data_IF_410619039545
#
_entry.id   IF_410619039545
#
_cell.length_a   1.000
_cell.length_b   1.000
_cell.length_c   1.000
_cell.angle_alpha   90.00
_cell.angle_beta   90.00
_cell.angle_gamma   90.00
#
_symmetry.space_group_name_H-M   'P 1'
#
loop_
_entity.id
_entity.type
_entity.pdbx_description
1 polymer ?
#
# COMPACT_ATOMS: atom_id res chain seq x y z
N UNK A 1 21.13 -35.75 16.79
CA UNK A 1 19.83 -35.32 15.68
C UNK A 1 18.79 -34.48 16.34
N UNK A 2 18.31 -33.96 17.80
CA UNK A 2 17.70 -33.45 17.74
C UNK A 2 17.58 -31.40 17.77
N UNK A 3 19.35 -31.37 17.93
CA UNK A 3 20.32 -30.25 17.57
C UNK A 3 20.05 -29.62 15.74
N UNK A 4 19.66 -30.85 14.86
CA UNK A 4 19.67 -30.77 13.40
C UNK A 4 17.97 -30.16 13.06
N UNK A 5 17.19 -31.01 14.12
CA UNK A 5 15.70 -30.40 13.65
C UNK A 5 15.11 -29.23 14.36
N UNK A 6 15.95 -28.83 15.51
CA UNK A 6 15.51 -27.41 15.79
C UNK A 6 16.12 -26.33 14.55
N UNK A 7 17.25 -26.43 14.32
CA UNK A 7 17.62 -25.40 13.03
C UNK A 7 17.12 -25.80 11.55
N UNK A 8 16.67 -26.65 11.41
CA UNK A 8 15.60 -27.18 10.23
C UNK A 8 14.17 -26.54 10.19
N UNK A 9 13.38 -26.68 11.85
CA UNK A 9 12.64 -25.69 12.01
C UNK A 9 12.54 -23.62 12.00
N UNK A 10 13.66 -23.58 12.35
CA UNK A 10 14.23 -22.19 12.52
C UNK A 10 14.37 -21.24 10.90
N UNK A 11 14.76 -22.28 9.80
CA UNK A 11 14.49 -21.80 7.75
C UNK A 11 13.06 -21.75 7.44
N UNK A 12 12.10 -22.22 8.20
CA UNK A 12 11.00 -22.79 7.59
C UNK A 12 10.32 -21.29 8.33
N UNK A 13 10.53 -21.13 9.20
CA UNK A 13 9.33 -20.01 9.13
C UNK A 13 10.12 -18.49 9.04
N UNK A 14 10.73 -18.34 8.26
CA UNK A 14 10.74 -17.29 7.87
C UNK A 14 10.25 -17.37 6.50
N UNK A 15 9.46 -18.26 5.87
CA UNK A 15 8.58 -17.34 4.53
C UNK A 15 7.08 -17.15 4.80
N UNK A 16 7.18 -17.04 5.98
CA UNK A 16 5.92 -15.94 6.34
C UNK A 16 5.66 -14.41 5.89
N UNK A 17 6.14 -14.41 4.69
CA UNK A 17 5.89 -12.99 4.41
C UNK A 17 4.25 -12.30 4.11
N UNK A 18 4.50 -10.89 4.52
CA UNK A 18 3.11 -10.74 4.86
C UNK A 18 2.85 -10.44 3.22
N UNK A 19 1.56 -10.91 2.84
CA UNK A 19 1.32 -10.27 1.72
C UNK A 19 0.17 -9.11 2.04
N UNK A 20 0.73 -7.93 1.98
CA UNK A 20 0.45 -6.77 1.91
C UNK A 20 -0.67 -6.74 0.59
N UNK A 21 -1.92 -6.21 0.31
CA UNK A 21 -2.61 -6.27 -0.68
C UNK A 21 -3.07 -4.43 -1.01
N UNK A 22 -2.93 -4.36 -2.12
CA UNK A 22 -3.25 -2.88 -2.26
C UNK A 22 -4.68 -2.75 -2.15
N UNK A 23 -5.28 -3.42 -2.12
CA UNK A 23 -6.89 -3.05 -1.97
C UNK A 23 -7.14 -2.40 -0.70
N UNK A 24 -8.14 -1.34 -0.58
CA UNK A 24 -8.46 -0.62 0.56
C UNK A 24 -8.14 0.71 0.19
N UNK A 25 -8.30 1.84 1.14
CA UNK A 25 -8.53 3.12 1.12
C UNK A 25 -6.95 3.65 1.11
N UNK A 26 -6.28 4.54 0.04
CA UNK A 26 -5.51 5.45 -0.24
C UNK A 26 -5.84 6.65 -0.24
N UNK A 27 -4.90 7.63 0.49
CA UNK A 27 -4.82 9.15 0.46
C UNK A 27 -3.81 9.41 -0.42
N UNK A 28 -4.50 10.54 -1.57
CA UNK A 28 -3.51 10.95 -2.02
C UNK A 28 -3.12 12.92 -1.72
N UNK A 29 -1.87 12.43 -1.85
CA UNK A 29 -1.15 13.66 -1.10
C UNK A 29 -0.37 14.55 -2.21
N UNK A 30 -0.71 16.01 -2.25
CA UNK A 30 0.06 16.68 -2.93
C UNK A 30 1.66 16.84 -2.64
N UNK A 31 2.56 16.43 -3.43
CA UNK A 31 3.92 16.18 -3.44
C UNK A 31 4.19 17.65 -2.76
N UNK A 32 3.87 19.05 -3.51
CA UNK A 32 4.90 20.70 -3.53
C UNK A 32 4.37 20.76 -1.86
N UNK A 33 3.15 20.50 -1.28
CA UNK A 33 2.44 21.35 -0.57
C UNK A 33 2.74 20.18 0.99
N UNK A 34 2.12 19.01 0.52
CA UNK A 34 1.82 17.92 1.73
C UNK A 34 0.72 17.55 1.62
N UNK A 35 -0.42 18.17 1.03
CA UNK A 35 -1.72 18.28 1.53
C UNK A 35 -2.74 17.50 1.11
N UNK A 36 -3.32 16.74 2.18
CA UNK A 36 -4.11 15.74 1.22
C UNK A 36 -5.41 16.64 0.22
N UNK A 37 -5.40 15.26 -0.66
CA UNK A 37 -6.13 15.84 -2.03
C UNK A 37 -7.30 14.99 -1.81
N UNK A 38 -7.60 13.37 -1.96
CA UNK A 38 -8.57 12.83 -2.36
C UNK A 38 -8.29 11.60 -1.77
N UNK A 39 -9.52 11.11 -1.29
CA UNK A 39 -9.56 8.98 -1.10
C UNK A 39 -9.63 8.17 -2.01
N UNK A 40 -9.32 7.27 -2.44
CA UNK A 40 -9.29 6.37 -3.79
C UNK A 40 -9.52 5.08 -3.07
N UNK A 41 -10.26 4.27 -3.21
CA UNK A 41 -10.89 3.11 -3.01
C UNK A 41 -10.05 2.34 -4.37
N UNK A 42 -9.71 1.40 -3.57
CA UNK A 42 -8.70 0.18 -4.71
C UNK A 42 -9.27 -1.40 -4.94
N UNK A 43 -9.53 -1.29 -5.97
CA UNK A 43 -10.03 -3.29 -5.60
C UNK A 43 -9.88 -3.97 -6.77
N UNK A 44 -9.13 -5.33 -6.79
CA UNK A 44 -8.66 -5.73 -7.70
C UNK A 44 -10.27 -6.63 -8.72
N UNK A 45 -10.31 -6.14 -9.63
CA UNK A 45 -11.22 -6.79 -10.82
C UNK A 45 -10.70 -8.23 -10.72
N UNK A 46 -11.94 -8.91 -11.95
CA UNK A 46 -12.11 -10.48 -11.73
C UNK A 46 -10.97 -11.06 -12.80
N UNK A 47 -10.76 -9.84 -13.53
CA UNK A 47 -9.55 -9.95 -14.94
C UNK A 47 -7.88 -9.86 -14.21
N UNK A 48 -7.85 -10.18 -13.03
CA UNK A 48 -6.39 -9.57 -11.98
C UNK A 48 -5.77 -8.24 -12.00
N UNK A 49 -6.88 -7.19 -12.54
CA UNK A 49 -6.37 -6.05 -12.60
C UNK A 49 -6.94 -4.77 -11.14
N UNK A 50 -6.28 -4.21 -11.36
CA UNK A 50 -6.60 -3.06 -10.11
C UNK A 50 -7.38 -2.30 -10.61
N UNK A 51 -8.51 -1.49 -10.03
CA UNK A 51 -9.17 0.03 -10.11
C UNK A 51 -9.00 0.95 -9.11
N UNK A 52 -8.89 2.00 -9.97
CA UNK A 52 -9.10 3.00 -8.09
C UNK A 52 -10.25 4.07 -8.60
N UNK A 53 -10.85 4.18 -7.70
CA UNK A 53 -12.07 4.98 -7.72
C UNK A 53 -11.98 6.22 -6.77
N UNK A 54 -11.86 6.81 -7.08
CA UNK A 54 -12.08 8.31 -5.68
C UNK A 54 -13.46 8.43 -5.46
N UNK A 55 -13.51 8.26 -3.57
CA UNK A 55 -14.21 8.24 -2.84
C UNK A 55 -14.66 9.70 -2.31
N UNK A 56 -13.92 10.33 -2.29
CA UNK A 56 -13.91 12.08 -1.74
C UNK A 56 -12.47 12.76 -2.12
N UNK A 57 -13.74 13.94 -2.25
CA UNK A 57 -12.17 14.77 -2.75
C UNK A 57 -12.11 15.97 -1.06
N UNK A 58 -10.67 16.24 -1.05
CA UNK A 58 -10.72 17.31 0.03
C UNK A 58 -11.36 18.76 -0.32
N UNK A 59 -11.97 19.65 0.44
CA UNK A 59 -12.29 20.61 0.49
C UNK A 59 -11.47 21.82 0.13
N UNK A 60 -9.92 21.84 0.33
CA UNK A 60 -8.50 22.42 -0.39
C UNK A 60 -8.38 22.03 -1.34
N UNK A 61 -8.69 21.10 -2.10
CA UNK A 61 -8.33 20.89 -3.22
C UNK A 61 -9.46 21.06 -4.56
N UNK A 62 -10.34 21.80 -4.14
CA UNK A 62 -11.04 22.52 -5.31
C UNK A 62 -10.64 23.62 -5.95
N UNK A 63 -10.12 23.37 -7.53
CA UNK A 63 -9.22 24.07 -8.09
C UNK A 63 -7.91 23.47 -8.43
N UNK A 64 -7.18 22.57 -7.80
CA UNK A 64 -6.34 21.41 -7.85
C UNK A 64 -6.89 20.42 -9.20
N UNK A 65 -5.97 20.75 -10.31
CA UNK A 65 -5.95 20.09 -11.13
C UNK A 65 -4.96 18.93 -10.57
N UNK A 66 -6.00 17.61 -9.97
CA UNK A 66 -5.64 16.27 -9.66
C UNK A 66 -5.17 15.62 -10.78
N UNK A 67 -3.78 15.73 -10.87
CA UNK A 67 -3.13 14.58 -11.55
C UNK A 67 -2.90 13.67 -11.01
N UNK A 68 -3.74 12.09 -11.15
CA UNK A 68 -3.41 11.59 -10.06
C UNK A 68 -2.42 10.02 -10.63
N UNK A 69 -1.49 10.20 -10.58
CA UNK A 69 -0.17 9.34 -11.19
C UNK A 69 -0.27 8.35 -10.18
N UNK A 70 -0.61 7.20 -9.91
CA UNK A 70 -0.82 6.22 -9.39
C UNK A 70 0.52 5.58 -8.86
N UNK A 71 2.02 6.27 -8.55
CA UNK A 71 3.08 5.74 -8.47
C UNK A 71 3.06 4.97 -7.09
N UNK A 72 2.97 3.49 -7.09
CA UNK A 72 3.18 2.47 -5.98
C UNK A 72 4.65 2.88 -5.40
N UNK A 73 4.34 4.01 -4.55
CA UNK A 73 6.02 3.80 -3.59
C UNK A 73 6.02 3.42 -2.57
N UNK A 74 6.54 2.52 -2.40
CA UNK A 74 6.73 1.03 -1.47
C UNK A 74 7.55 1.96 -0.29
N UNK A 75 7.39 2.37 0.42
CA UNK A 75 7.92 3.36 1.95
C UNK A 75 7.25 2.01 2.82
N UNK A 76 8.96 1.14 2.53
CA UNK A 76 8.95 0.01 3.76
C UNK A 76 9.31 1.20 4.90
N UNK A 77 8.27 1.51 5.65
CA UNK A 77 8.77 1.50 6.93
C UNK A 77 9.43 0.57 7.89
N UNK A 78 10.33 0.32 7.47
CA UNK A 78 11.40 0.07 8.37
C UNK A 78 11.32 0.56 9.51
N UNK A 79 10.34 0.38 11.06
CA UNK A 79 10.16 0.34 12.05
C UNK A 79 11.23 -1.05 12.42
N UNK A 80 12.97 -0.46 12.44
CA UNK A 80 13.76 -1.63 13.52
C UNK A 80 13.06 -1.21 15.10
N UNK A 81 12.27 -1.97 15.84
CA UNK A 81 12.29 -1.70 16.74
C UNK A 81 12.65 -3.24 17.53
#
# INVERSE_FOLDING_TARGET
>A
MLKCSIALIACFTSILSDVSTIEGYWRSIDDRTGEQLTIIEIKKAANNTYRGKIVYIYPNAQGAIVHIVLTVHRRIQESHV
#
